data_IF_748900810430
#
_entry.id   IF_748900810430
#
_cell.length_a   1.000
_cell.length_b   1.000
_cell.length_c   1.000
_cell.angle_alpha   90.00
_cell.angle_beta   90.00
_cell.angle_gamma   90.00
#
_symmetry.space_group_name_H-M   'P 1'
#
loop_
_entity.id
_entity.type
_entity.pdbx_description
1 polymer ?
#
# COMPACT_ATOMS: atom_id res chain seq x y z
N UNK A 1 -17.50 53.21 39.21
CA UNK A 1 -15.97 52.39 40.06
C UNK A 1 -16.04 51.07 41.21
N UNK A 2 -16.11 50.49 40.40
CA UNK A 2 -16.37 48.67 41.65
C UNK A 2 -14.93 47.78 40.33
N UNK A 3 -14.31 47.68 41.23
CA UNK A 3 -12.65 46.86 40.93
C UNK A 3 -12.51 45.57 41.60
N UNK A 4 -11.92 44.55 41.40
CA UNK A 4 -11.74 43.43 42.83
C UNK A 4 -12.24 41.88 41.94
N UNK A 5 -11.93 40.78 41.66
CA UNK A 5 -10.55 40.37 41.70
C UNK A 5 -10.49 38.87 40.92
N UNK A 6 -9.21 39.35 39.53
CA UNK A 6 -8.60 37.57 39.29
C UNK A 6 -7.78 37.34 39.90
N UNK A 7 -8.60 35.75 39.84
CA UNK A 7 -7.28 34.61 40.37
C UNK A 7 -6.83 34.13 39.69
N UNK A 8 -5.67 34.05 38.73
CA UNK A 8 -4.85 32.85 38.16
C UNK A 8 -4.20 31.69 38.75
N UNK A 9 -4.48 30.67 38.59
CA UNK A 9 -3.63 29.37 39.30
C UNK A 9 -3.14 28.69 37.97
N UNK A 10 -2.17 29.04 38.01
CA UNK A 10 -1.28 28.29 37.30
C UNK A 10 -0.98 26.84 37.32
N UNK A 11 -1.20 25.53 36.30
CA UNK A 11 -0.97 24.68 36.69
C UNK A 11 0.63 23.97 37.36
N UNK A 12 1.17 23.40 37.80
CA UNK A 12 2.44 23.27 37.97
C UNK A 12 2.87 21.78 36.92
N UNK A 13 3.64 22.11 36.48
CA UNK A 13 4.79 20.90 35.63
C UNK A 13 5.37 19.57 36.21
N UNK A 14 5.02 18.57 35.86
CA UNK A 14 5.67 17.33 36.50
C UNK A 14 7.09 17.37 36.86
N UNK A 15 8.02 17.51 37.78
CA UNK A 15 9.21 17.08 37.19
C UNK A 15 9.20 15.34 37.23
N UNK A 16 9.72 15.06 35.97
CA UNK A 16 10.76 13.98 36.55
C UNK A 16 11.59 13.21 35.05
N UNK A 17 12.60 13.73 34.52
CA UNK A 17 13.92 13.51 33.78
C UNK A 17 14.77 12.96 34.66
N UNK A 18 15.10 11.77 34.73
CA UNK A 18 15.82 10.67 35.16
C UNK A 18 16.61 10.13 33.77
N UNK A 19 17.77 10.65 33.39
CA UNK A 19 19.04 10.24 33.50
C UNK A 19 18.95 8.92 32.41
N UNK A 20 19.06 8.39 31.20
CA UNK A 20 19.82 7.41 30.97
C UNK A 20 21.13 7.64 30.85
N UNK A 21 22.34 7.18 30.91
CA UNK A 21 23.35 6.86 31.35
C UNK A 21 24.38 5.94 29.81
N UNK A 22 25.38 6.44 29.87
CA UNK A 22 25.94 6.18 28.05
C UNK A 22 26.74 5.08 28.73
N UNK A 23 26.65 3.67 27.79
CA UNK A 23 27.57 2.75 28.03
C UNK A 23 28.22 3.10 26.15
N UNK A 24 29.89 2.77 26.06
CA UNK A 24 29.91 2.55 24.43
C UNK A 24 29.99 1.30 24.04
N UNK A 25 29.95 1.16 22.79
CA UNK A 25 29.87 -0.42 22.07
C UNK A 25 31.48 0.03 21.56
N UNK A 26 32.22 -1.09 22.03
CA UNK A 26 33.96 -1.25 21.56
C UNK A 26 34.18 -2.51 20.20
N UNK A 27 34.88 -2.09 19.27
CA UNK A 27 35.48 -2.42 18.60
C UNK A 27 35.15 -3.33 17.88
N UNK A 28 35.36 -2.95 16.15
CA UNK A 28 35.27 -3.78 15.40
C UNK A 28 36.36 -5.00 15.29
N UNK A 29 36.60 -6.25 14.91
CA UNK A 29 37.38 -7.05 14.50
C UNK A 29 37.34 -7.38 12.67
N UNK A 30 38.77 -7.16 11.88
CA UNK A 30 39.50 -7.06 10.90
C UNK A 30 38.77 -8.33 10.46
N UNK A 31 38.22 -8.06 8.84
CA UNK A 31 38.14 -9.48 7.88
C UNK A 31 39.50 -9.73 7.02
N UNK A 32 40.72 -10.47 6.90
CA UNK A 32 41.20 -10.43 5.87
C UNK A 32 40.70 -11.03 4.40
N UNK A 33 41.33 -10.36 3.18
CA UNK A 33 41.04 -10.50 1.81
C UNK A 33 41.24 -11.91 1.28
N UNK A 34 40.59 -12.14 0.12
CA UNK A 34 40.34 -13.53 -0.52
C UNK A 34 41.89 -13.63 -1.91
N UNK A 35 42.53 -14.24 -1.85
CA UNK A 35 43.99 -14.69 -2.71
C UNK A 35 43.54 -14.96 -4.04
N UNK A 36 44.29 -14.17 -4.79
CA UNK A 36 44.36 -14.39 -6.42
C UNK A 36 44.83 -15.58 -6.98
N UNK A 37 43.41 -16.46 -7.58
CA UNK A 37 43.89 -17.26 -8.78
C UNK A 37 44.68 -16.78 -10.19
N UNK A 38 45.46 -17.92 -10.09
CA UNK A 38 46.29 -17.37 -11.75
C UNK A 38 45.76 -17.63 -12.81
N UNK A 39 45.74 -17.13 -14.21
CA UNK A 39 45.42 -17.56 -15.26
C UNK A 39 46.27 -18.07 -15.89
N UNK A 40 46.05 -19.21 -16.76
CA UNK A 40 47.10 -20.10 -17.76
C UNK A 40 46.51 -20.55 -19.11
N UNK A 41 46.63 -19.01 -19.67
CA UNK A 41 46.86 -19.52 -21.55
C UNK A 41 47.51 -20.41 -21.71
N UNK A 42 47.65 -21.35 -23.14
CA UNK A 42 46.98 -20.81 -24.16
C UNK A 42 47.44 -22.44 -25.29
N UNK A 43 46.74 -22.83 -26.39
CA UNK A 43 46.90 -22.80 -27.95
C UNK A 43 47.33 -24.33 -28.48
N UNK A 44 47.36 -24.59 -29.51
CA UNK A 44 46.22 -23.96 -30.56
C UNK A 44 46.08 -25.22 -31.68
N UNK A 45 45.11 -25.30 -32.41
CA UNK A 45 44.62 -25.12 -33.89
C UNK A 45 44.76 -26.74 -34.67
N UNK A 46 43.60 -27.29 -35.22
CA UNK A 46 43.58 -27.66 -36.97
C UNK A 46 42.15 -27.71 -36.92
N UNK A 47 42.31 -27.35 -38.91
CA UNK A 47 40.93 -27.31 -39.24
C UNK A 47 41.38 -28.47 -40.26
N UNK A 48 39.79 -28.72 -41.59
CA UNK A 48 38.82 -28.99 -41.57
C UNK A 48 38.30 -29.87 -42.41
N UNK A 49 36.95 -30.90 -42.56
CA UNK A 49 36.88 -32.06 -42.79
C UNK A 49 35.32 -31.36 -43.91
N UNK A 50 35.34 -31.36 -45.12
CA UNK A 50 34.19 -31.41 -45.84
C UNK A 50 33.67 -32.37 -45.90
N UNK A 51 32.24 -32.13 -45.78
CA UNK A 51 31.09 -33.66 -46.55
C UNK A 51 29.90 -33.66 -47.87
N UNK A 52 29.24 -34.45 -48.01
CA UNK A 52 28.44 -33.49 -49.40
C UNK A 52 26.99 -33.39 -48.89
N UNK A 53 25.98 -33.02 -50.10
CA UNK A 53 24.87 -32.80 -49.65
C UNK A 53 23.98 -34.24 -49.81
N UNK A 54 23.30 -33.40 -49.00
CA UNK A 54 21.78 -34.88 -48.55
C UNK A 54 20.43 -34.06 -49.44
N UNK A 55 20.24 -34.90 -50.43
CA UNK A 55 18.75 -35.24 -50.71
C UNK A 55 18.32 -36.17 -50.23
N UNK A 56 16.69 -35.37 -49.79
CA UNK A 56 15.73 -36.53 -49.01
C UNK A 56 14.43 -36.15 -49.50
N UNK A 57 13.64 -37.02 -49.43
CA UNK A 57 12.33 -36.97 -50.26
C UNK A 57 11.27 -36.50 -49.25
N UNK A 58 10.40 -35.85 -50.17
CA UNK A 58 8.77 -35.48 -49.66
C UNK A 58 8.28 -36.47 -49.63
N UNK A 59 7.66 -37.30 -48.59
CA UNK A 59 6.73 -37.70 -48.26
C UNK A 59 5.78 -38.32 -47.26
N UNK A 60 6.55 -38.04 -46.30
CA UNK A 60 5.95 -38.34 -44.43
C UNK A 60 5.12 -36.88 -43.58
N UNK A 61 5.03 -36.11 -44.62
CA UNK A 61 4.35 -34.78 -43.90
C UNK A 61 2.78 -35.04 -43.59
N UNK A 62 1.88 -35.84 -44.66
CA UNK A 62 0.46 -35.84 -44.42
C UNK A 62 0.03 -37.11 -43.58
N UNK A 63 0.71 -37.77 -42.99
CA UNK A 63 0.16 -38.36 -41.68
C UNK A 63 0.24 -37.70 -40.00
N UNK A 64 0.78 -36.77 -39.98
CA UNK A 64 0.99 -35.75 -39.06
C UNK A 64 0.07 -34.98 -38.36
N UNK A 65 -0.73 -34.59 -39.08
CA UNK A 65 -1.68 -32.67 -39.11
C UNK A 65 -2.93 -34.21 -38.94
N UNK A 66 -3.22 -34.98 -38.82
CA UNK A 66 -4.66 -35.35 -38.57
C UNK A 66 -4.42 -35.78 -37.14
N UNK A 67 -3.61 -35.71 -36.16
CA UNK A 67 -3.81 -36.27 -35.00
C UNK A 67 -3.63 -34.96 -33.99
N UNK A 68 -3.39 -33.95 -34.73
CA UNK A 68 -3.35 -32.46 -33.97
C UNK A 68 -5.11 -32.47 -33.42
N UNK A 69 -6.24 -32.05 -34.28
CA UNK A 69 -7.40 -31.93 -34.11
C UNK A 69 -8.01 -32.33 -32.62
N UNK A 70 -7.69 -33.52 -32.56
CA UNK A 70 -8.20 -34.19 -31.42
C UNK A 70 -7.38 -33.81 -29.62
N UNK A 71 -6.53 -32.80 -30.26
CA UNK A 71 -6.39 -32.39 -28.60
C UNK A 71 -6.58 -30.62 -28.50
N UNK A 72 -8.18 -30.68 -28.95
CA UNK A 72 -8.23 -28.90 -28.63
C UNK A 72 -9.84 -29.15 -28.27
N UNK A 73 -8.88 -29.62 -27.01
CA UNK A 73 -10.52 -30.04 -25.62
C UNK A 73 -9.63 -29.71 -24.81
N UNK A 74 -8.92 -28.86 -24.34
CA UNK A 74 -8.13 -28.54 -23.36
C UNK A 74 -8.03 -26.91 -22.75
N UNK A 75 -9.09 -26.49 -23.42
CA UNK A 75 -9.06 -24.46 -23.58
C UNK A 75 -9.78 -24.06 -22.35
N UNK A 76 -10.39 -24.85 -21.63
CA UNK A 76 -11.03 -25.05 -20.40
C UNK A 76 -10.10 -24.22 -19.02
N UNK A 77 -8.80 -24.99 -19.17
CA UNK A 77 -7.77 -25.01 -18.10
C UNK A 77 -7.16 -23.02 -18.37
N UNK A 78 -6.56 -22.68 -19.64
CA UNK A 78 -6.47 -21.73 -20.24
C UNK A 78 -7.13 -20.13 -19.65
N UNK A 79 -8.67 -20.26 -20.21
CA UNK A 79 -9.60 -19.67 -20.00
C UNK A 79 -9.56 -19.45 -18.21
N UNK A 80 -9.88 -20.92 -17.28
CA UNK A 80 -9.74 -20.68 -16.06
C UNK A 80 -8.24 -19.84 -15.11
N UNK A 81 -7.40 -19.99 -15.86
CA UNK A 81 -6.10 -19.11 -15.44
C UNK A 81 -6.15 -18.15 -15.92
N UNK A 82 -6.39 -17.69 -17.15
CA UNK A 82 -6.22 -16.28 -17.47
C UNK A 82 -7.58 -15.26 -16.59
N UNK A 83 -8.71 -15.92 -16.44
CA UNK A 83 -9.47 -15.34 -15.36
C UNK A 83 -9.16 -15.46 -13.82
N UNK A 84 -8.19 -16.48 -13.50
CA UNK A 84 -7.76 -16.48 -12.40
C UNK A 84 -6.88 -15.19 -12.02
N UNK A 85 -5.66 -15.30 -13.32
CA UNK A 85 -4.80 -14.41 -13.36
C UNK A 85 -5.40 -12.86 -13.22
N UNK A 86 -6.79 -12.65 -14.41
CA UNK A 86 -7.03 -11.00 -14.44
C UNK A 86 -8.19 -11.07 -12.76
N UNK A 87 -8.44 -12.33 -12.58
CA UNK A 87 -8.98 -11.83 -10.97
C UNK A 87 -7.77 -11.36 -9.74
N UNK A 88 -6.84 -11.44 -10.00
CA UNK A 88 -5.61 -11.38 -9.12
C UNK A 88 -5.36 -10.14 -9.59
N UNK A 89 -5.24 -9.79 -10.61
CA UNK A 89 -4.52 -8.31 -11.04
C UNK A 89 -5.56 -7.56 -10.40
N UNK A 90 -6.12 -7.11 -9.62
CA UNK A 90 -6.78 -6.10 -8.42
C UNK A 90 -6.04 -5.09 -8.04
N UNK A 91 -6.34 -3.49 -8.25
CA UNK A 91 -5.85 -3.00 -6.73
C UNK A 91 -6.46 -3.47 -5.60
N UNK A 92 -5.73 -3.02 -4.11
CA UNK A 92 -6.56 -3.31 -2.95
C UNK A 92 -6.89 -1.67 -2.46
N UNK A 93 -8.39 -1.52 -2.33
CA UNK A 93 -9.11 -0.49 -1.99
C UNK A 93 -9.91 -1.23 -0.89
N UNK A 94 -9.54 -0.02 0.21
CA UNK A 94 -9.89 -0.79 1.19
C UNK A 94 -10.56 0.49 2.27
N UNK A 95 -11.64 0.18 2.70
CA UNK A 95 -12.65 1.44 3.81
C UNK A 95 -13.05 0.77 4.71
N UNK A 96 -12.06 1.73 6.24
CA UNK A 96 -12.52 0.66 7.29
C UNK A 96 -13.39 2.02 7.80
N UNK A 97 -14.75 1.74 8.94
CA UNK A 97 -15.22 2.78 9.47
C UNK A 97 -14.88 2.38 10.90
N UNK A 98 -15.27 3.43 11.21
CA UNK A 98 -15.16 3.10 12.94
C UNK A 98 -16.42 2.99 13.35
N UNK A 99 -16.18 3.45 14.82
CA UNK A 99 -17.39 3.30 16.02
C UNK A 99 -18.97 3.19 15.39
N UNK A 100 -19.63 2.24 14.77
CA UNK A 100 -20.92 2.66 14.49
C UNK A 100 -22.01 2.73 15.69
N UNK A 101 -22.17 3.98 15.88
CA UNK A 101 -23.30 4.39 16.60
C UNK A 101 -24.52 3.92 16.10
N UNK A 102 -25.07 3.10 16.29
CA UNK A 102 -26.60 2.80 16.00
C UNK A 102 -27.46 3.76 15.85
N UNK A 103 -28.00 4.66 14.97
CA UNK A 103 -28.92 5.91 14.99
C UNK A 103 -28.33 7.17 15.12
N UNK A 104 -27.03 7.35 15.19
CA UNK A 104 -26.33 8.77 15.02
C UNK A 104 -25.17 8.58 13.45
N UNK A 105 -24.78 7.53 12.63
CA UNK A 105 -24.65 7.36 11.73
C UNK A 105 -25.55 8.06 10.62
N UNK A 106 -25.68 9.11 9.70
CA UNK A 106 -26.55 9.63 8.90
C UNK A 106 -27.00 8.71 7.56
N UNK A 107 -27.79 8.00 7.79
CA UNK A 107 -28.21 7.08 6.47
C UNK A 107 -27.01 6.42 5.82
N UNK A 108 -27.26 6.26 4.87
CA UNK A 108 -26.83 5.25 3.16
C UNK A 108 -24.89 6.19 2.95
N UNK A 109 -25.18 7.11 3.97
CA UNK A 109 -22.91 7.53 3.50
C UNK A 109 -22.23 7.19 4.62
N UNK A 110 -21.43 8.00 4.38
CA UNK A 110 -20.18 7.76 5.02
C UNK A 110 -19.04 7.12 3.98
N UNK A 111 -18.33 6.19 5.15
CA UNK A 111 -17.18 5.39 4.23
C UNK A 111 -17.68 4.19 3.51
N UNK A 112 -18.79 3.53 3.76
CA UNK A 112 -19.37 2.23 3.31
C UNK A 112 -19.94 2.86 2.28
N UNK A 113 -20.76 3.93 1.91
CA UNK A 113 -21.10 4.21 1.15
C UNK A 113 -20.20 5.12 0.01
N UNK A 114 -19.03 5.41 0.45
CA UNK A 114 -18.21 5.29 -0.46
C UNK A 114 -17.70 4.30 -1.25
N UNK A 115 -17.12 3.23 -0.09
CA UNK A 115 -16.78 1.52 -0.55
C UNK A 115 -17.64 1.38 -1.60
N UNK A 116 -18.78 1.30 -2.04
CA UNK A 116 -19.53 0.64 -2.78
C UNK A 116 -19.83 1.48 -3.92
N UNK A 117 -19.24 2.58 -4.20
CA UNK A 117 -19.47 3.59 -5.48
C UNK A 117 -18.04 3.95 -6.17
N UNK A 118 -16.27 2.99 -5.13
CA UNK A 118 -15.77 3.29 -5.87
C UNK A 118 -15.09 1.83 -6.42
N UNK A 119 -14.76 2.28 -7.69
CA UNK A 119 -13.70 0.93 -8.41
C UNK A 119 -12.56 -0.03 -7.02
N UNK A 120 -13.80 -1.56 -7.19
CA UNK A 120 -12.27 -2.58 -6.48
C UNK A 120 -13.00 -1.70 -4.60
N UNK A 121 -13.39 -0.89 -4.20
CA UNK A 121 -13.85 -0.41 -3.14
C UNK A 121 -14.31 -1.65 -2.30
N UNK A 122 -13.82 -2.18 -1.33
CA UNK A 122 -14.09 -3.08 -0.03
C UNK A 122 -14.18 -2.37 1.21
N UNK A 123 -15.58 -2.95 1.93
CA UNK A 123 -15.86 -2.08 3.96
C UNK A 123 -15.54 -3.43 4.51
N UNK A 124 -14.94 -2.71 5.03
CA UNK A 124 -14.58 -3.51 6.83
C UNK A 124 -14.81 -2.61 8.06
N UNK A 125 -15.08 -3.08 9.17
CA UNK A 125 -14.80 -2.23 10.21
C UNK A 125 -13.42 -2.23 10.80
N UNK A 126 -13.25 -1.21 11.38
CA UNK A 126 -11.62 -1.07 12.45
C UNK A 126 -11.73 -2.36 13.02
N UNK A 127 -12.17 -2.96 13.49
CA UNK A 127 -12.17 -4.39 14.06
C UNK A 127 -11.34 -5.56 13.35
N UNK A 128 -11.72 -5.62 12.05
CA UNK A 128 -11.36 -6.58 11.32
C UNK A 128 -10.26 -6.30 10.09
N UNK A 129 -8.69 -5.65 10.99
CA UNK A 129 -7.71 -5.66 10.44
C UNK A 129 -6.68 -6.42 9.86
N UNK A 130 -6.78 -7.84 10.45
CA UNK A 130 -6.31 -8.90 10.81
C UNK A 130 -7.22 -9.53 9.16
N UNK A 131 -8.01 -9.30 8.95
CA UNK A 131 -9.08 -9.73 7.33
C UNK A 131 -8.35 -8.99 6.21
N UNK A 132 -8.40 -7.60 6.86
CA UNK A 132 -7.61 -6.50 5.89
C UNK A 132 -6.44 -6.64 5.42
N UNK A 133 -5.57 -7.33 6.29
CA UNK A 133 -4.27 -7.59 6.02
C UNK A 133 -4.05 -8.73 5.57
N UNK A 134 -5.06 -9.68 5.38
CA UNK A 134 -4.74 -10.86 4.53
C UNK A 134 -4.78 -10.44 3.72
N UNK A 135 -6.02 -9.86 3.12
CA UNK A 135 -6.67 -9.50 1.52
C UNK A 135 -5.87 -8.26 0.90
N UNK A 136 -4.58 -7.58 1.98
CA UNK A 136 -3.34 -6.86 0.86
C UNK A 136 -2.27 -8.34 0.91
N UNK A 137 -2.18 -9.17 1.93
CA UNK A 137 -0.92 -10.06 1.21
C UNK A 137 -1.51 -10.76 0.18
N UNK A 138 -2.44 -10.54 -0.32
CA UNK A 138 -2.99 -11.57 -1.08
C UNK A 138 -2.80 -10.85 -2.38
N UNK A 139 -3.35 -9.39 -2.58
CA UNK A 139 -2.71 -8.58 -3.44
C UNK A 139 -1.85 -8.53 -4.19
N UNK A 140 -1.33 -8.41 -5.46
CA UNK A 140 0.13 -9.16 -6.04
C UNK A 140 0.55 -7.37 -5.82
N UNK A 141 1.88 -7.33 -5.38
CA UNK A 141 2.61 -6.25 -5.36
C UNK A 141 3.09 -5.53 -5.99
N UNK A 142 2.69 -5.38 -7.36
CA UNK A 142 2.17 -4.29 -8.67
C UNK A 142 1.40 -3.36 -8.86
N UNK A 143 0.45 -3.95 -7.64
CA UNK A 143 -0.91 -3.91 -7.53
C UNK A 143 -0.61 -2.48 -6.46
N UNK A 144 -1.54 -1.19 -6.74
CA UNK A 144 -1.73 -0.38 -5.21
C UNK A 144 -2.25 -0.57 -4.53
N UNK A 145 -2.09 -0.43 -3.49
CA UNK A 145 -2.77 -0.35 -1.93
C UNK A 145 -3.66 1.32 -1.08
N UNK A 146 -4.54 1.13 -1.17
CA UNK A 146 -4.89 2.28 -0.81
C UNK A 146 -6.70 1.93 0.25
N UNK A 147 -6.07 2.71 1.38
CA UNK A 147 -6.74 3.07 3.06
C UNK A 147 -7.40 3.96 2.85
N UNK A 148 -8.53 3.86 3.43
CA UNK A 148 -9.73 5.06 3.70
C UNK A 148 -10.10 4.75 4.79
N UNK A 149 -9.98 5.64 5.94
CA UNK A 149 -10.22 5.01 7.69
C UNK A 149 -10.88 6.54 8.03
N UNK A 150 -11.93 6.07 8.98
CA UNK A 150 -12.74 7.45 9.81
C UNK A 150 -12.94 7.11 10.96
N UNK A 151 -12.40 7.70 12.12
CA UNK A 151 -12.55 7.94 13.27
C UNK A 151 -11.44 5.78 13.94
N UNK A 152 -12.20 5.74 14.57
CA UNK A 152 -11.40 4.23 14.68
C UNK A 152 -10.37 3.52 13.74
N UNK A 153 -11.76 3.42 12.97
CA UNK A 153 -11.13 3.14 11.10
C UNK A 153 -9.84 3.73 10.74
N UNK A 154 -9.80 5.32 10.60
CA UNK A 154 -8.34 6.02 10.81
C UNK A 154 -7.12 5.51 11.70
N UNK A 155 -7.47 5.32 12.72
CA UNK A 155 -6.44 4.37 14.06
C UNK A 155 -6.32 3.05 12.70
N UNK A 156 -6.84 2.26 12.56
CA UNK A 156 -6.61 1.06 12.16
C UNK A 156 -5.96 0.78 10.78
N UNK A 157 -6.18 2.25 9.36
CA UNK A 157 -5.87 2.15 8.71
C UNK A 157 -4.20 2.65 8.77
N UNK A 158 -3.64 3.26 9.68
CA UNK A 158 -2.53 3.69 10.35
C UNK A 158 -1.66 2.77 11.11
N UNK A 159 -2.16 1.85 11.55
CA UNK A 159 -1.72 0.93 12.27
C UNK A 159 -1.51 -0.34 11.17
N UNK A 160 -2.36 -0.46 10.39
CA UNK A 160 -2.02 -1.57 9.46
C UNK A 160 -1.16 -1.38 8.57
N UNK A 161 -1.20 0.39 7.97
CA UNK A 161 0.20 0.98 7.29
C UNK A 161 1.79 0.81 8.20
N UNK A 162 1.62 0.62 9.58
CA UNK A 162 2.57 0.57 10.06
C UNK A 162 3.13 -1.10 10.02
N UNK A 163 2.22 -2.35 10.30
CA UNK A 163 2.48 -3.50 10.33
C UNK A 163 2.61 -3.53 8.86
N UNK A 164 2.18 -3.55 7.49
CA UNK A 164 2.94 -3.55 6.32
C UNK A 164 4.57 -2.62 5.70
N UNK A 165 4.69 -1.92 7.12
CA UNK A 165 5.86 -1.51 6.73
C UNK A 165 6.98 -2.07 7.57
N UNK A 166 7.10 -3.50 7.61
CA UNK A 166 8.18 -4.59 8.44
C UNK A 166 8.66 -5.74 7.20
N UNK A 167 9.59 -6.02 7.79
CA UNK A 167 10.39 -7.08 7.08
C UNK A 167 9.06 -8.57 6.54
N UNK A 168 8.58 -8.69 7.37
CA UNK A 168 7.59 -10.02 7.50
C UNK A 168 6.43 -9.85 6.17
N UNK A 169 5.87 -8.64 6.25
CA UNK A 169 5.38 -7.80 4.90
C UNK A 169 6.38 -7.29 3.79
N UNK A 170 7.23 -7.64 3.44
CA UNK A 170 8.23 -7.17 3.20
C UNK A 170 8.11 -5.53 2.60
N UNK A 171 8.07 -4.58 3.49
CA UNK A 171 7.84 -3.35 3.35
C UNK A 171 7.08 -2.69 2.48
N UNK A 172 5.63 -3.54 2.23
CA UNK A 172 4.53 -3.41 1.46
C UNK A 172 4.24 -1.80 1.37
N UNK A 173 4.14 -1.02 0.12
CA UNK A 173 3.99 0.38 0.14
C UNK A 173 2.52 0.32 0.33
N UNK A 174 1.53 1.53 0.76
CA UNK A 174 0.44 2.22 1.09
C UNK A 174 0.67 3.15 -0.24
N UNK A 175 -0.05 3.31 -1.31
CA UNK A 175 0.23 4.23 -2.00
C UNK A 175 -0.62 5.43 -1.90
N UNK A 176 -1.84 4.91 -0.97
CA UNK A 176 -2.88 6.56 -0.65
C UNK A 176 -3.10 5.73 0.46
N UNK A 177 -3.19 6.91 1.86
CA UNK A 177 -3.87 6.38 3.33
C UNK A 177 -4.47 7.89 3.28
N UNK A 178 -5.69 7.37 3.69
CA UNK A 178 -6.52 8.69 4.03
C UNK A 178 -7.58 8.23 5.46
N UNK A 179 -6.96 9.25 6.17
CA UNK A 179 -7.72 9.57 7.48
C UNK A 179 -8.58 10.37 7.82
N UNK A 180 -10.17 10.17 8.20
CA UNK A 180 -11.08 11.05 8.57
C UNK A 180 -11.08 11.04 10.06
N UNK A 181 -11.08 12.36 10.34
CA UNK A 181 -10.90 12.94 11.71
C UNK A 181 -10.61 11.74 12.73
N UNK A 182 -9.19 10.91 12.66
CA UNK A 182 -8.88 9.91 13.54
C UNK A 182 -8.88 9.70 14.77
N UNK A 183 -9.54 8.92 15.31
CA UNK A 183 -8.75 9.27 16.91
C UNK A 183 -8.98 7.75 17.25
N UNK A 184 -7.33 7.88 18.72
CA UNK A 184 -6.92 7.22 18.84
C UNK A 184 -5.34 7.17 19.17
N UNK A 185 -4.18 6.62 19.78
CA UNK A 185 -3.17 6.79 20.00
C UNK A 185 -2.03 6.37 18.88
N UNK A 186 -0.97 7.47 18.68
CA UNK A 186 0.16 7.36 17.89
C UNK A 186 -0.30 7.34 16.91
N UNK A 187 -1.67 7.73 16.18
CA UNK A 187 -1.37 7.36 15.04
C UNK A 187 -1.43 8.58 13.75
N UNK A 188 -0.72 9.81 14.52
CA UNK A 188 -0.04 11.21 13.70
C UNK A 188 1.03 10.93 12.99
N UNK A 189 1.53 9.78 13.17
CA UNK A 189 2.91 9.00 12.84
C UNK A 189 2.93 8.72 11.63
N UNK A 190 2.74 8.94 10.35
CA UNK A 190 3.05 8.12 9.49
C UNK A 190 3.91 7.44 8.68
N UNK A 191 3.77 6.08 8.44
CA UNK A 191 5.41 5.40 8.28
C UNK A 191 5.84 5.84 6.58
N UNK A 192 7.25 5.48 6.50
CA UNK A 192 7.86 5.87 5.14
C UNK A 192 7.07 4.84 3.79
N UNK A 193 6.63 3.47 4.09
CA UNK A 193 6.23 2.85 3.23
C UNK A 193 4.52 3.87 3.00
N UNK A 194 4.11 4.68 2.98
CA UNK A 194 3.06 5.35 2.68
C UNK A 194 3.74 6.67 1.89
N UNK A 195 2.90 6.21 0.47
CA UNK A 195 3.36 7.49 -0.47
C UNK A 195 2.94 8.79 -0.34
N UNK A 196 1.96 8.79 0.02
CA UNK A 196 0.65 9.84 0.19
C UNK A 196 -0.14 9.72 1.15
N UNK A 197 -0.70 10.99 2.44
CA UNK A 197 -1.45 10.42 3.06
C UNK A 197 -2.24 12.14 2.84
N UNK A 198 -3.38 11.91 2.72
CA UNK A 198 -4.67 13.04 3.07
C UNK A 198 -5.34 12.68 4.44
N UNK A 199 -4.89 13.42 5.45
CA UNK A 199 -5.80 14.01 6.68
C UNK A 199 -6.75 14.77 6.89
N UNK A 200 -8.15 15.01 7.08
CA UNK A 200 -8.99 15.46 6.99
C UNK A 200 -9.31 15.52 8.80
N UNK A 201 -9.44 16.88 9.23
CA UNK A 201 -9.49 17.12 10.69
C UNK A 201 -10.71 17.82 11.09
N UNK A 202 -11.51 17.34 11.66
CA UNK A 202 -12.95 17.90 12.34
C UNK A 202 -12.08 19.52 13.04
N UNK A 203 -13.16 20.52 13.14
CA UNK A 203 -12.53 21.64 14.03
C UNK A 203 -13.16 21.83 15.27
N UNK A 204 -14.39 20.49 15.57
CA UNK A 204 -14.98 20.73 17.16
C UNK A 204 -13.77 19.55 18.04
N UNK A 205 -14.08 19.78 19.01
CA UNK A 205 -13.40 19.81 20.49
C UNK A 205 -12.48 18.60 20.10
N UNK A 206 -10.65 19.26 20.65
CA UNK A 206 -9.55 18.63 20.46
C UNK A 206 -9.71 17.89 21.58
N UNK A 207 -10.30 17.68 22.31
CA UNK A 207 -10.44 16.17 22.83
C UNK A 207 -10.11 15.20 23.09
N UNK A 208 -10.65 14.58 21.71
CA UNK A 208 -10.72 13.05 21.51
C UNK A 208 -10.26 13.05 19.95
N UNK A 209 -9.96 14.10 19.03
CA UNK A 209 -9.53 13.48 17.68
C UNK A 209 -8.05 13.67 17.72
N UNK A 210 -7.41 12.72 17.02
CA UNK A 210 -5.98 13.08 16.86
C UNK A 210 -5.41 14.23 16.30
N UNK A 211 -3.98 14.74 16.25
CA UNK A 211 -3.78 15.91 15.69
C UNK A 211 -3.48 15.65 14.24
N UNK A 212 -3.09 16.95 13.28
CA UNK A 212 -2.64 17.14 12.06
C UNK A 212 -0.59 15.48 12.18
N UNK A 213 -1.38 14.76 11.17
CA UNK A 213 -0.45 13.93 10.89
C UNK A 213 0.97 14.68 10.63
N UNK A 214 1.74 13.62 10.27
CA UNK A 214 3.29 14.26 10.18
C UNK A 214 3.63 12.93 9.51
N UNK A 215 4.71 13.19 8.34
CA UNK A 215 5.52 12.15 8.02
C UNK A 215 6.65 11.69 8.72
N UNK A 216 6.60 10.50 9.21
CA UNK A 216 8.11 10.27 9.66
C UNK A 216 9.54 10.12 8.80
N UNK A 217 9.24 10.43 7.29
CA UNK A 217 10.27 10.51 6.45
C UNK A 217 9.49 11.34 5.40
N UNK A 218 10.08 12.53 4.92
CA UNK A 218 9.34 13.52 3.95
C UNK A 218 10.09 13.39 2.85
N UNK A 219 10.95 12.91 2.26
CA UNK A 219 11.65 12.18 1.57
C UNK A 219 10.69 10.84 0.61
N UNK A 220 10.34 10.44 1.63
CA UNK A 220 9.58 8.91 0.84
C UNK A 220 7.83 9.20 1.56
N UNK A 221 7.52 10.22 2.04
CA UNK A 221 5.77 10.43 2.46
C UNK A 221 5.36 11.95 2.18
N UNK A 222 4.28 12.20 1.50
CA UNK A 222 3.85 13.44 1.27
C UNK A 222 2.39 12.98 2.17
N UNK A 223 2.47 13.98 3.57
CA UNK A 223 1.64 14.36 4.19
C UNK A 223 0.77 15.91 3.66
N UNK A 224 -0.88 15.59 3.69
CA UNK A 224 -1.39 16.84 3.53
C UNK A 224 -2.82 16.85 4.78
N UNK A 225 -2.82 17.91 5.24
CA UNK A 225 -3.77 18.19 6.78
C UNK A 225 -5.07 19.22 6.40
N UNK A 226 -5.89 18.54 6.32
CA UNK A 226 -6.89 19.86 5.88
C UNK A 226 -7.88 19.95 7.45
N UNK A 227 -8.11 20.93 7.61
CA UNK A 227 -9.25 21.33 8.93
C UNK A 227 -10.43 21.54 8.01
N UNK A 228 -11.49 20.71 8.46
CA UNK A 228 -12.89 20.87 8.07
C UNK A 228 -14.06 21.37 8.96
N UNK A 229 -14.64 21.94 8.61
CA UNK A 229 -15.81 22.41 9.39
C UNK A 229 -17.01 21.88 9.78
N UNK A 230 -17.16 20.35 8.59
CA UNK A 230 -17.51 19.14 9.67
C UNK A 230 -17.40 18.52 10.75
N UNK A 231 -18.41 17.46 11.52
CA UNK A 231 -18.25 17.07 12.49
C UNK A 231 -17.43 16.09 12.19
N UNK A 232 -17.31 15.19 13.81
CA UNK A 232 -16.57 13.94 13.66
C UNK A 232 -17.21 13.20 12.58
N UNK A 233 -18.85 12.88 12.82
CA UNK A 233 -19.81 11.99 12.61
C UNK A 233 -20.36 12.46 11.04
N UNK A 234 -19.98 13.24 11.06
CA UNK A 234 -20.61 14.40 9.16
C UNK A 234 -19.43 14.62 7.86
N UNK A 235 -18.36 14.26 8.96
CA UNK A 235 -16.64 14.46 7.54
C UNK A 235 -16.87 13.37 6.39
N UNK A 236 -17.50 11.96 7.08
CA UNK A 236 -17.56 11.05 5.75
C UNK A 236 -18.67 11.42 4.57
N UNK A 237 -19.23 12.14 5.25
CA UNK A 237 -20.34 12.67 4.48
C UNK A 237 -20.60 13.91 3.72
N UNK A 238 -19.66 14.53 3.77
CA UNK A 238 -19.14 15.44 3.41
C UNK A 238 -18.62 15.42 1.47
N UNK A 239 -19.57 15.86 0.72
CA UNK A 239 -19.72 15.93 -0.67
C UNK A 239 -18.06 16.01 -1.46
N UNK A 240 -17.41 17.65 -0.46
CA UNK A 240 -16.25 17.70 -1.05
C UNK A 240 -15.20 16.88 -0.47
N UNK A 241 -15.04 16.09 0.53
CA UNK A 241 -14.68 15.44 1.17
C UNK A 241 -14.60 13.82 0.11
N UNK A 242 -14.87 13.36 0.27
CA UNK A 242 -16.12 12.44 -1.02
C UNK A 242 -15.09 12.82 -2.21
N UNK A 243 -15.13 13.93 -2.76
CA UNK A 243 -14.76 13.66 -4.27
C UNK A 243 -13.12 13.76 -3.98
N UNK A 244 -12.85 14.78 -3.31
CA UNK A 244 -11.62 14.74 -2.55
C UNK A 244 -11.01 13.50 -2.78
N UNK A 245 -11.05 12.43 -1.78
CA UNK A 245 -10.71 11.26 -2.04
C UNK A 245 -10.92 10.47 -2.96
N UNK A 246 -12.04 10.40 -3.61
CA UNK A 246 -12.48 9.72 -5.28
C UNK A 246 -12.10 10.75 -6.01
N UNK A 247 -11.19 11.63 -5.84
CA UNK A 247 -10.38 12.13 -7.07
C UNK A 247 -8.73 11.44 -6.80
N UNK A 248 -8.22 11.69 -5.10
CA UNK A 248 -7.20 11.15 -4.93
C UNK A 248 -6.87 9.59 -5.15
N UNK A 249 -7.95 8.71 -5.30
CA UNK A 249 -8.38 7.11 -5.43
C UNK A 249 -7.68 6.97 -6.81
N UNK A 250 -8.67 7.52 -7.67
CA UNK A 250 -8.74 7.67 -9.03
C UNK A 250 -7.41 7.96 -9.42
N UNK A 251 -6.38 8.97 -9.09
CA UNK A 251 -5.46 9.34 -9.51
C UNK A 251 -4.31 8.21 -8.92
N UNK A 252 -4.32 7.52 -8.08
CA UNK A 252 -3.41 6.30 -7.24
C UNK A 252 -3.24 5.60 -8.91
N UNK A 253 -4.69 5.30 -8.79
CA UNK A 253 -4.88 3.79 -9.66
C UNK A 253 -4.66 4.37 -11.24
N UNK A 254 -4.26 5.74 -11.54
CA UNK A 254 -4.05 5.66 -12.82
C UNK A 254 -2.59 6.07 -13.37
N UNK A 255 -2.35 6.38 -12.27
CA UNK A 255 -0.44 6.58 -11.92
C UNK A 255 -0.34 5.07 -12.08
N UNK A 256 -0.34 3.77 -11.27
CA UNK A 256 -0.38 2.87 -11.26
C UNK A 256 -0.05 2.07 -12.99
N UNK A 257 -1.32 2.46 -13.57
CA UNK A 257 -1.88 1.64 -14.97
C UNK A 257 -0.72 2.12 -15.63
N UNK A 258 -0.58 3.44 -15.75
CA UNK A 258 0.37 3.84 -16.68
C UNK A 258 2.06 3.39 -16.47
N UNK A 259 2.20 3.22 -15.03
CA UNK A 259 3.67 2.78 -14.76
C UNK A 259 3.52 1.57 -15.49
N UNK A 260 2.86 0.46 -15.28
CA UNK A 260 2.64 -1.11 -15.79
C UNK A 260 2.06 -1.15 -17.40
N UNK A 261 2.10 -0.29 -17.84
CA UNK A 261 2.40 -0.37 -19.06
C UNK A 261 3.83 0.19 -19.71
N UNK A 262 4.54 1.41 -18.82
CA UNK A 262 5.52 1.59 -19.46
C UNK A 262 6.53 0.35 -19.11
N UNK A 263 6.58 -0.35 -17.83
CA UNK A 263 7.52 -1.04 -17.28
C UNK A 263 7.43 -2.74 -18.82
N UNK A 264 5.95 -2.68 -19.07
CA UNK A 264 5.68 -3.60 -20.01
C UNK A 264 5.92 -3.78 -21.05
N UNK A 265 6.55 -2.24 -21.65
CA UNK A 265 6.78 -2.10 -23.35
C UNK A 265 8.23 -1.91 -23.19
N UNK A 266 9.16 -1.92 -22.08
CA UNK A 266 10.32 -1.90 -21.99
C UNK A 266 10.73 -3.10 -21.88
N UNK A 267 9.84 -4.26 -21.12
CA UNK A 267 9.97 -5.71 -21.02
C UNK A 267 9.98 -6.75 -22.50
N UNK A 268 9.42 -6.21 -23.36
CA UNK A 268 9.08 -6.58 -24.87
C UNK A 268 10.51 -6.19 -26.06
N UNK A 269 10.94 -4.87 -25.86
CA UNK A 269 12.31 -5.02 -26.55
C UNK A 269 13.99 -5.67 -26.07
#
# INVERSE_FOLDING_TARGET
>A
MDSVQQSSSAPKAPENLKAFSKKPLKSSKKIPPPQNGEAKEAKPLKKPLEQPPLKVEISQTAKVINKREKQIQGMEPIKKLEESLLLKNKPGVFFLSGFDIQGLSSGDGGVGGMAENVPHGRHFSWEDEDSVLEEITRTPIQQPIILVGHSLGGDAAVSLANRLNSMEHGFRNVDLLVTLDSVGFDNDLIPPNVKRNLNFIADEDVFFNDGPNIARDEDRTKVFNEIRSEKHTGIDDSKEVQKKIFSAISGTLSENRNFNELVSKFSRS
#
